data_IF_977607985258
#
_entry.id   IF_977607985258
#
_cell.length_a   1.000
_cell.length_b   1.000
_cell.length_c   1.000
_cell.angle_alpha   90.00
_cell.angle_beta   90.00
_cell.angle_gamma   90.00
#
_symmetry.space_group_name_H-M   'P 1'
#
loop_
_entity.id
_entity.type
_entity.pdbx_description
1 polymer ?
#
# COMPACT_ATOMS: atom_id res chain seq x y z
N UNK A 1 10.53 1.71 -0.13
CA UNK A 1 9.74 0.45 -1.27
C UNK A 1 8.93 -0.75 -0.06
N UNK A 2 7.96 -1.45 -0.06
CA UNK A 2 7.24 -2.01 0.80
C UNK A 2 7.05 -3.57 -0.08
N UNK A 3 7.70 -4.95 0.68
CA UNK A 3 6.67 -6.06 0.28
C UNK A 3 5.59 -6.52 0.59
N UNK A 4 4.68 -6.69 0.37
CA UNK A 4 3.65 -7.45 0.23
C UNK A 4 3.47 -9.31 0.04
N UNK A 5 2.84 -9.70 0.05
CA UNK A 5 1.94 -11.37 -0.63
C UNK A 5 1.64 -10.54 -1.48
N UNK A 6 0.95 -9.96 -1.86
CA UNK A 6 -0.17 -9.78 -2.80
C UNK A 6 0.90 -8.66 -4.26
N UNK A 7 1.98 -8.54 -3.72
CA UNK A 7 3.08 -7.35 -4.55
C UNK A 7 3.50 -6.20 -3.45
N UNK A 8 4.23 -5.27 -4.97
CA UNK A 8 5.18 -4.09 -4.15
C UNK A 8 3.91 -3.23 -4.11
N UNK A 9 5.02 -2.25 -3.50
CA UNK A 9 4.11 -0.78 -3.14
C UNK A 9 5.41 0.04 -2.74
N UNK A 10 5.69 0.87 -3.97
CA UNK A 10 6.81 2.02 -3.80
C UNK A 10 6.10 3.51 -3.32
N UNK A 11 6.63 4.14 -2.37
CA UNK A 11 6.00 5.40 -2.21
C UNK A 11 7.83 6.63 -1.63
N UNK A 12 6.93 7.71 -2.29
CA UNK A 12 8.35 8.57 -2.03
C UNK A 12 7.55 9.44 -0.60
N UNK A 13 8.37 9.29 0.84
CA UNK A 13 8.36 10.34 1.65
C UNK A 13 9.19 11.70 1.43
N UNK A 14 8.35 13.03 1.92
CA UNK A 14 8.79 14.01 1.80
C UNK A 14 8.44 14.96 2.84
N UNK A 15 8.62 16.00 2.86
CA UNK A 15 8.54 17.06 3.89
C UNK A 15 6.88 17.03 4.32
N UNK A 16 5.98 16.18 5.39
CA UNK A 16 5.10 15.78 5.93
C UNK A 16 4.29 15.25 4.31
N UNK A 17 4.66 14.70 3.80
CA UNK A 17 3.95 14.16 2.31
C UNK A 17 4.75 13.00 2.02
N UNK A 18 3.52 12.12 1.64
CA UNK A 18 3.47 10.63 1.11
C UNK A 18 3.08 10.46 -0.39
N UNK A 19 3.64 10.15 -1.40
CA UNK A 19 3.14 10.11 -2.76
C UNK A 19 3.52 8.39 -2.97
N UNK A 20 2.40 8.37 -3.78
CA UNK A 20 2.63 6.85 -4.55
C UNK A 20 3.01 6.92 -5.99
N UNK A 21 4.45 6.33 -6.03
CA UNK A 21 5.58 6.15 -7.23
C UNK A 21 5.02 4.96 -8.30
N UNK A 22 5.25 3.84 -7.58
CA UNK A 22 4.75 2.41 -8.17
C UNK A 22 3.94 1.44 -7.47
N UNK A 23 3.30 0.77 -8.22
CA UNK A 23 2.93 -0.27 -7.38
C UNK A 23 2.42 -1.89 -8.19
N UNK A 24 3.27 -2.65 -8.10
CA UNK A 24 3.83 -3.92 -9.16
C UNK A 24 2.53 -4.85 -8.46
N UNK A 25 1.70 -5.21 -8.93
CA UNK A 25 1.34 -6.66 -8.01
C UNK A 25 1.67 -7.90 -8.74
N UNK A 26 1.58 -8.90 -7.98
CA UNK A 26 2.20 -10.87 -8.19
C UNK A 26 1.16 -10.95 -9.15
N UNK A 27 1.61 -12.03 -9.56
CA UNK A 27 0.81 -12.47 -10.76
C UNK A 27 -0.32 -12.92 -10.02
N UNK A 28 -2.20 -13.45 -10.30
CA UNK A 28 -3.01 -13.62 -9.50
C UNK A 28 -3.52 -12.87 -8.65
N UNK A 29 -3.13 -11.41 -8.29
CA UNK A 29 -3.66 -10.64 -7.51
C UNK A 29 -4.10 -9.14 -8.68
N UNK A 30 -4.91 -8.55 -8.28
CA UNK A 30 -5.65 -7.16 -8.80
C UNK A 30 -4.91 -6.31 -7.47
N UNK A 31 -5.22 -5.39 -8.18
CA UNK A 31 -4.65 -3.79 -7.64
C UNK A 31 -5.79 -3.13 -7.45
N UNK A 32 -6.18 -2.25 -6.20
CA UNK A 32 -6.95 -1.45 -6.17
C UNK A 32 -5.87 -0.33 -5.15
N UNK A 33 -6.43 0.92 -5.68
CA UNK A 33 -5.54 1.97 -5.39
C UNK A 33 -6.47 3.20 -4.87
N UNK A 34 -6.64 3.36 -4.07
CA UNK A 34 -7.69 4.25 -3.29
C UNK A 34 -7.25 5.77 -2.93
N UNK A 35 -6.01 6.23 -2.33
CA UNK A 35 -5.19 7.24 -2.27
C UNK A 35 -3.68 7.57 -2.73
N UNK A 36 -3.40 7.87 -3.53
CA UNK A 36 -2.20 8.00 -4.13
C UNK A 36 -1.26 9.30 -3.54
N UNK A 37 -1.71 10.08 -2.49
CA UNK A 37 -0.76 11.05 -1.85
C UNK A 37 -1.60 12.16 -1.93
N UNK A 38 -1.40 13.42 -1.51
CA UNK A 38 -0.01 13.41 -1.16
C UNK A 38 -0.08 12.88 0.83
N UNK A 39 -1.03 13.01 1.31
CA UNK A 39 -1.83 12.47 2.76
C UNK A 39 -1.59 11.50 3.25
N UNK A 40 -1.99 10.46 2.27
CA UNK A 40 -2.35 9.02 2.32
C UNK A 40 -2.11 8.57 1.41
N UNK A 41 -1.45 7.59 1.43
CA UNK A 41 -1.17 6.32 0.00
C UNK A 41 -1.95 4.55 0.62
N UNK A 42 -2.90 4.29 0.05
CA UNK A 42 -4.03 3.63 0.26
C UNK A 42 -4.02 2.31 -0.82
N UNK A 43 -3.28 0.83 -0.77
CA UNK A 43 -2.82 0.25 -1.92
C UNK A 43 -3.60 -0.98 -1.40
N UNK A 44 -4.49 -1.49 -2.25
CA UNK A 44 -4.84 -3.04 -1.84
C UNK A 44 -4.75 -4.14 -3.03
N UNK A 45 -4.14 -5.21 -2.53
CA UNK A 45 -4.03 -6.28 -3.71
C UNK A 45 -4.62 -7.42 -3.36
N UNK A 46 -5.79 -7.91 -4.22
CA UNK A 46 -6.80 -9.36 -3.59
C UNK A 46 -6.55 -10.10 -4.88
N UNK A 47 -6.50 -11.20 -4.23
CA UNK A 47 -6.69 -12.69 -5.32
C UNK A 47 -7.59 -13.51 -4.57
N UNK A 48 -7.73 -14.77 -5.17
CA UNK A 48 -9.10 -15.38 -4.68
C UNK A 48 -8.95 -16.22 -3.21
N UNK A 49 -7.96 -15.80 -2.74
CA UNK A 49 -7.51 -16.78 -1.46
C UNK A 49 -6.72 -15.53 -0.53
N UNK A 50 -6.60 -14.50 -0.84
CA UNK A 50 -5.74 -13.49 -0.39
C UNK A 50 -6.02 -11.71 -0.07
N UNK A 51 -6.44 -11.05 0.70
CA UNK A 51 -6.31 -9.99 0.87
C UNK A 51 -4.39 -9.21 1.16
N UNK A 52 -3.89 -8.12 0.47
CA UNK A 52 -2.86 -7.67 1.07
C UNK A 52 -3.33 -5.88 1.08
N UNK A 53 -2.90 -5.13 2.00
CA UNK A 53 -3.37 -4.03 2.54
C UNK A 53 -2.21 -3.53 2.29
N UNK A 54 -1.80 -1.93 2.20
CA UNK A 54 -0.84 -1.30 2.44
C UNK A 54 -1.20 0.18 2.81
N UNK A 55 -1.49 0.97 4.24
CA UNK A 55 -1.71 2.32 4.08
C UNK A 55 -0.51 3.00 4.96
N UNK A 56 -0.40 4.26 4.45
CA UNK A 56 1.00 5.23 4.77
C UNK A 56 0.12 6.55 4.91
N UNK A 57 0.59 7.31 5.76
CA UNK A 57 0.50 8.49 6.38
C UNK A 57 1.05 9.30 6.70
N UNK A 58 0.99 10.40 7.25
CA UNK A 58 1.44 11.81 8.56
C UNK A 58 0.40 11.44 9.56
N UNK A 59 0.78 11.12 10.67
CA UNK A 59 -0.17 11.07 11.98
C UNK A 59 1.01 12.01 13.07
N UNK A 60 0.51 13.49 13.38
CA UNK A 60 1.63 14.24 14.20
C UNK A 60 2.64 14.48 14.13
N UNK A 61 2.92 14.70 12.18
CA UNK A 61 3.92 14.98 11.79
C UNK A 61 5.56 13.62 11.51
N UNK A 62 5.14 12.64 12.31
CA UNK A 62 5.78 11.38 11.88
C UNK A 62 5.00 10.50 10.95
N UNK A 63 6.47 10.15 10.04
CA UNK A 63 5.42 9.32 8.90
C UNK A 63 4.84 7.62 9.35
N UNK A 64 3.97 7.39 9.45
CA UNK A 64 3.42 5.98 9.94
C UNK A 64 2.76 5.15 8.73
N UNK A 65 3.21 4.00 8.67
CA UNK A 65 2.85 2.66 7.72
C UNK A 65 2.39 1.14 8.55
N UNK A 66 1.25 0.80 7.90
CA UNK A 66 0.71 -0.68 8.13
C UNK A 66 0.83 -1.44 7.56
N UNK A 67 0.67 -2.91 6.94
CA UNK A 67 0.69 -3.76 6.16
C UNK A 67 -0.20 -4.62 6.62
N UNK A 68 -1.39 -5.18 5.93
CA UNK A 68 -2.44 -5.90 6.76
C UNK A 68 -2.15 -7.04 5.65
N UNK A 69 -2.17 -8.60 5.95
CA UNK A 69 -2.29 -9.85 5.33
C UNK A 69 -3.36 -10.71 5.76
N UNK A 70 -4.75 -10.43 4.66
CA UNK A 70 -5.52 -11.77 4.87
C UNK A 70 -5.55 -12.65 4.21
N UNK A 71 -5.74 -13.61 4.78
CA UNK A 71 -6.30 -15.23 3.87
C UNK A 71 -7.34 -14.67 3.42
N UNK A 72 -8.63 -15.33 2.52
CA UNK A 72 -9.57 -15.33 2.16
C UNK A 72 -10.11 -17.00 1.70
N UNK A 73 -10.72 -17.38 3.15
CA UNK A 73 -11.26 -18.76 2.85
C UNK A 73 -12.94 -18.96 2.06
#
# INVERSE_FOLDING_TARGET
>A
MYELIGGTVTVRVGAGTVDLISVAPKTGFATKVKDDGPDKVKVTFTSNTHESKFESEFEDGVYEFKINEDPIG
#
